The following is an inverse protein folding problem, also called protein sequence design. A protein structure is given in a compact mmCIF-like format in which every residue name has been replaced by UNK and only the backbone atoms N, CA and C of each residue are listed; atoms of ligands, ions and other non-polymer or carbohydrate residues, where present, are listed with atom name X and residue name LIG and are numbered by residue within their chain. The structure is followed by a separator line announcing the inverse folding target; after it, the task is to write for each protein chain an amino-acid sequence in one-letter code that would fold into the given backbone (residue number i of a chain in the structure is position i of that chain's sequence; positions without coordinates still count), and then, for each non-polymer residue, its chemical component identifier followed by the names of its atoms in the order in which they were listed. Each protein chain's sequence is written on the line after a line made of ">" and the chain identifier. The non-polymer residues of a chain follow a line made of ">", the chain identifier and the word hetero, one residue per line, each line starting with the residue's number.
data_IF_190465916287
#
_entry.id   IF_190465916287
#
_cell.length_a   1.000
_cell.length_b   1.000
_cell.length_c   1.000
_cell.angle_alpha   90.00
_cell.angle_beta   90.00
_cell.angle_gamma   90.00
#
_symmetry.space_group_name_H-M   'P 1'
#
loop_
_entity.id
_entity.type
_entity.pdbx_description
1 polymer ?
#
# COMPACT_ATOMS: atom_id res chain seq x y z
N UNK A 1 -10.26 -14.41 -3.38
CA UNK A 1 -9.19 -13.15 -3.65
C UNK A 1 -10.01 -12.33 -4.23
N UNK A 2 -10.85 -11.52 -3.66
CA UNK A 2 -11.70 -10.49 -4.15
C UNK A 2 -11.27 -9.43 -4.42
N UNK A 3 -10.54 -9.05 -5.92
CA UNK A 3 -10.22 -7.53 -6.26
C UNK A 3 -11.35 -6.45 -5.70
N UNK A 4 -10.50 -5.58 -5.17
CA UNK A 4 -11.48 -4.11 -4.58
C UNK A 4 -13.07 -3.77 -5.04
N UNK A 5 -12.67 -3.89 -7.03
CA UNK A 5 -13.86 -3.69 -7.59
C UNK A 5 -14.87 -4.16 -7.58
N UNK A 6 -14.16 -5.82 -6.67
CA UNK A 6 -15.81 -6.58 -6.61
C UNK A 6 -15.99 -6.98 -5.27
N UNK A 7 -15.47 -6.14 -4.46
CA UNK A 7 -15.99 -6.19 -2.99
C UNK A 7 -17.01 -4.83 -2.46
N UNK A 8 -16.64 -3.54 -3.12
CA UNK A 8 -16.90 -2.42 -3.38
C UNK A 8 -18.85 -2.89 -3.30
N UNK A 9 -19.41 -3.49 -4.59
CA UNK A 9 -21.09 -3.64 -5.13
C UNK A 9 -21.40 -4.73 -3.65
N UNK A 10 -21.08 -5.62 -3.11
CA UNK A 10 -21.48 -6.51 -2.54
C UNK A 10 -21.24 -5.92 -1.28
N UNK A 11 -20.48 -5.20 -0.57
CA UNK A 11 -20.96 -4.55 0.66
C UNK A 11 -21.75 -3.09 0.82
N UNK A 12 -21.83 -2.63 -0.85
CA UNK A 12 -23.08 -1.68 -0.94
C UNK A 12 -24.75 -2.29 -0.89
N UNK A 13 -24.57 -3.47 -1.46
CA UNK A 13 -26.23 -4.35 -1.70
C UNK A 13 -26.17 -5.70 -0.70
N UNK A 14 -25.44 -5.28 0.72
CA UNK A 14 -25.49 -6.08 2.01
C UNK A 14 -25.08 -7.99 1.80
N UNK A 15 -24.71 -8.14 0.15
CA UNK A 15 -24.16 -9.23 0.18
C UNK A 15 -22.66 -9.85 1.63
N UNK A 16 -22.08 -8.64 2.03
CA UNK A 16 -21.31 -8.43 2.77
C UNK A 16 -21.36 -7.56 3.69
N UNK A 17 -21.29 -7.94 5.02
CA UNK A 17 -21.58 -7.42 6.08
C UNK A 17 -19.92 -6.72 6.71
N UNK A 18 -19.05 -7.55 6.55
CA UNK A 18 -17.87 -7.25 7.24
C UNK A 18 -16.65 -7.14 6.06
N UNK A 19 -15.75 -6.28 5.96
CA UNK A 19 -15.03 -6.96 4.61
C UNK A 19 -13.56 -5.99 5.07
N UNK A 20 -12.59 -6.66 4.73
CA UNK A 20 -11.35 -5.76 4.54
C UNK A 20 -10.59 -5.10 3.08
N UNK A 21 -10.34 -4.20 3.31
CA UNK A 21 -10.12 -3.42 2.01
C UNK A 21 -9.32 -1.82 2.12
N UNK A 22 -8.33 -1.89 1.03
CA UNK A 22 -7.25 -0.44 1.14
C UNK A 22 -8.16 0.59 1.69
N UNK A 23 -7.35 1.22 2.62
CA UNK A 23 -7.98 2.58 3.44
C UNK A 23 -8.62 3.77 2.20
N UNK A 24 -7.52 3.58 1.01
CA UNK A 24 -8.76 4.83 0.09
C UNK A 24 -10.21 4.57 -0.40
N UNK A 25 -10.54 2.80 0.01
CA UNK A 25 -11.70 2.20 -0.27
C UNK A 25 -12.25 2.06 0.70
N UNK A 26 -12.16 2.19 1.66
CA UNK A 26 -12.92 2.73 2.78
C UNK A 26 -13.48 4.01 2.66
N UNK A 27 -12.84 4.90 2.45
CA UNK A 27 -13.28 6.42 2.13
C UNK A 27 -14.14 6.60 1.30
N UNK A 28 -13.71 5.55 -0.25
CA UNK A 28 -15.24 5.19 -1.33
C UNK A 28 -16.39 5.10 -0.76
N UNK A 29 -16.38 3.90 -0.14
CA UNK A 29 -17.69 3.39 0.41
C UNK A 29 -18.15 3.98 0.74
N UNK A 30 -17.35 4.64 2.59
CA UNK A 30 -18.32 5.77 3.53
C UNK A 30 -19.11 6.71 2.48
N UNK A 31 -18.59 7.54 1.87
CA UNK A 31 -18.99 8.24 0.52
C UNK A 31 -20.22 7.90 -0.51
N UNK A 32 -20.02 6.82 -0.86
CA UNK A 32 -20.94 5.94 -2.09
C UNK A 32 -22.33 5.59 -1.03
N UNK A 33 -21.93 5.62 0.28
CA UNK A 33 -23.10 4.79 0.92
C UNK A 33 -23.73 5.37 2.20
N UNK A 34 -23.19 7.22 2.01
CA UNK A 34 -23.50 8.31 2.96
C UNK A 34 -23.57 7.73 4.14
N UNK A 35 -22.35 6.99 4.76
CA UNK A 35 -21.94 7.03 6.11
C UNK A 35 -23.02 5.80 6.49
N UNK A 36 -23.50 5.01 5.89
CA UNK A 36 -23.72 3.17 6.46
C UNK A 36 -22.75 2.06 6.13
N UNK A 37 -21.34 2.68 5.88
CA UNK A 37 -20.17 1.35 6.30
C UNK A 37 -19.38 2.71 7.40
N UNK A 38 -19.06 1.99 8.47
CA UNK A 38 -18.19 2.66 9.27
C UNK A 38 -16.50 1.71 9.45
N UNK A 39 -15.44 1.82 9.24
CA UNK A 39 -13.69 1.51 10.11
C UNK A 39 -13.95 0.96 10.86
N UNK A 40 -13.75 -0.36 11.73
CA UNK A 40 -13.57 -0.89 12.80
C UNK A 40 -12.09 -1.11 13.46
N UNK A 41 -11.31 -1.27 12.24
CA UNK A 41 -9.56 -1.51 12.72
C UNK A 41 -8.86 -0.77 11.81
N UNK A 42 -7.78 -0.96 11.93
CA UNK A 42 -6.56 -0.87 10.54
C UNK A 42 -5.68 -1.96 10.91
N UNK A 43 -6.37 -2.98 10.21
CA UNK A 43 -5.76 -4.71 10.23
C UNK A 43 -4.18 -4.39 9.44
N UNK A 44 -3.89 -3.12 8.52
CA UNK A 44 -2.18 -3.07 8.07
C UNK A 44 -2.14 -1.92 7.66
N UNK A 45 -0.97 -1.97 8.84
CA UNK A 45 -0.14 0.03 8.45
C UNK A 45 0.67 -0.06 7.17
N UNK A 46 1.97 0.33 6.71
CA UNK A 46 2.95 0.53 5.84
C UNK A 46 3.23 -0.83 5.53
N UNK A 47 3.58 -1.76 4.26
CA UNK A 47 4.02 -2.40 3.60
C UNK A 47 5.00 -2.76 2.56
N UNK A 48 4.97 -1.44 2.15
CA UNK A 48 6.08 -0.74 0.59
C UNK A 48 7.56 -1.01 1.23
N UNK A 49 8.00 -1.51 0.02
CA UNK A 49 9.60 -1.29 0.73
C UNK A 49 10.36 -0.74 -0.96
N UNK A 50 11.25 0.01 -1.00
CA UNK A 50 12.01 0.37 -2.07
C UNK A 50 13.13 -1.14 -1.95
N UNK A 51 13.12 -1.54 -2.78
CA UNK A 51 14.07 -2.84 -3.68
C UNK A 51 14.93 -2.81 -4.41
N UNK A 52 16.38 -2.77 -4.34
CA UNK A 52 16.96 -2.60 -5.40
C UNK A 52 18.65 -3.19 -5.02
N UNK A 53 19.32 -3.39 -5.93
CA UNK A 53 20.89 -4.15 -5.80
C UNK A 53 21.87 -2.83 -5.87
N UNK A 54 21.16 -1.71 -6.46
CA UNK A 54 22.40 -0.60 -6.63
C UNK A 54 22.72 0.00 -5.26
N UNK A 55 24.00 -0.01 -4.53
CA UNK A 55 24.11 0.67 -3.44
C UNK A 55 24.37 2.01 -3.70
N UNK A 56 24.44 2.77 -4.94
CA UNK A 56 24.10 4.00 -4.53
C UNK A 56 22.50 4.29 -4.05
N UNK A 57 21.65 3.84 -3.86
CA UNK A 57 20.20 4.11 -3.42
C UNK A 57 20.05 3.57 -2.11
N UNK A 58 20.46 4.73 -0.74
CA UNK A 58 20.68 4.38 0.38
C UNK A 58 19.55 4.68 1.05
N UNK A 59 18.70 6.37 0.72
CA UNK A 59 17.85 6.97 0.77
C UNK A 59 16.68 7.21 0.17
N UNK A 60 15.35 7.98 0.63
CA UNK A 60 14.60 7.62 -0.26
C UNK A 60 15.23 8.79 -1.38
N UNK A 61 15.59 9.92 -0.84
CA UNK A 61 16.42 11.18 -2.13
C UNK A 61 16.89 10.60 -2.82
N UNK A 62 17.24 9.84 -3.00
CA UNK A 62 18.08 9.03 -3.97
C UNK A 62 17.54 8.43 -5.06
N UNK A 63 16.37 8.32 -4.98
CA UNK A 63 15.06 8.39 -6.38
C UNK A 63 15.45 9.02 -7.20
N UNK A 64 15.78 10.13 -6.74
CA UNK A 64 15.78 11.39 -7.76
C UNK A 64 16.80 11.09 -9.43
N UNK A 65 16.09 11.19 -10.77
CA UNK A 65 16.70 11.12 -11.83
C UNK A 65 16.30 9.22 -11.95
N UNK A 66 15.74 9.40 -11.33
CA UNK A 66 15.22 6.59 -11.39
C UNK A 66 14.22 6.89 -11.65
N UNK A 67 13.89 5.65 -12.92
CA UNK A 67 12.60 5.20 -12.92
C UNK A 67 12.67 3.94 -11.71
N UNK A 68 11.55 3.91 -11.25
CA UNK A 68 10.79 3.16 -10.21
C UNK A 68 9.77 2.76 -10.82
N UNK A 69 9.92 1.06 -10.67
CA UNK A 69 9.09 0.33 -10.74
C UNK A 69 8.24 -0.17 -9.84
N UNK A 70 6.92 -0.48 -9.88
CA UNK A 70 5.67 -0.36 -8.88
C UNK A 70 4.59 -1.32 -9.23
N UNK A 71 3.85 -1.43 -8.22
CA UNK A 71 2.61 -1.54 -8.82
C UNK A 71 1.13 -1.23 -8.10
N UNK A 72 -0.22 -1.37 -8.57
CA UNK A 72 -1.15 -0.28 -7.50
C UNK A 72 -1.75 0.67 -8.35
N UNK A 73 -1.22 1.01 -9.66
CA UNK A 73 -1.56 2.58 -10.58
C UNK A 73 -3.44 2.74 -9.99
N UNK A 74 -3.75 4.26 -9.45
CA UNK A 74 -4.82 4.13 -9.15
C UNK A 74 -5.51 3.96 -7.84
N UNK A 75 -4.44 3.27 -7.49
CA UNK A 75 -4.67 2.93 -5.81
C UNK A 75 -3.64 2.81 -5.03
N UNK A 76 -3.59 2.60 -3.69
CA UNK A 76 -2.96 3.65 -1.89
C UNK A 76 -1.28 3.56 -2.59
N UNK A 77 -0.90 2.40 -2.91
CA UNK A 77 0.86 2.58 -3.42
C UNK A 77 1.28 3.86 -4.43
N UNK A 78 0.52 3.83 -5.05
CA UNK A 78 0.82 5.17 -6.04
C UNK A 78 0.28 6.84 -5.49
N UNK A 79 -1.08 6.47 -4.69
CA UNK A 79 -1.22 7.65 -3.93
C UNK A 79 0.01 8.18 -2.75
N UNK A 80 0.50 7.04 -1.76
CA UNK A 80 1.75 7.03 -1.25
C UNK A 80 2.78 7.44 -1.44
N UNK A 81 3.33 7.26 -3.07
CA UNK A 81 4.54 7.34 -3.29
C UNK A 81 4.69 8.74 -3.98
N UNK A 82 3.36 9.28 -4.22
CA UNK A 82 3.45 10.23 -5.46
C UNK A 82 3.14 11.93 -3.96
N UNK A 83 2.61 11.19 -2.67
CA UNK A 83 2.40 12.14 -1.60
C UNK A 83 4.14 11.97 -1.06
N UNK A 84 4.79 10.99 -0.76
CA UNK A 84 6.38 11.04 -0.32
C UNK A 84 7.48 11.94 -1.10
N UNK A 85 6.97 11.43 -2.81
CA UNK A 85 7.51 12.21 -3.49
C UNK A 85 7.58 13.90 -3.36
N UNK A 86 6.23 14.34 -3.11
CA UNK A 86 5.85 15.62 -3.09
C UNK A 86 6.47 16.20 -1.51
N UNK A 87 6.67 15.71 -0.67
CA UNK A 87 7.24 16.07 0.41
C UNK A 87 8.64 16.01 0.43
N UNK A 88 9.12 15.13 0.25
CA UNK A 88 10.46 14.77 -0.12
C UNK A 88 11.38 16.01 -0.80
N UNK A 89 10.64 16.36 -1.94
CA UNK A 89 10.84 17.56 -2.57
C UNK A 89 11.56 17.25 -4.45
N UNK A 90 11.00 15.97 -4.66
CA UNK A 90 11.32 14.83 -5.54
C UNK A 90 10.14 15.19 -6.67
N UNK A 91 9.54 16.00 -6.75
CA UNK A 91 7.90 15.81 -7.90
C UNK A 91 9.01 15.82 -9.06
N UNK A 92 8.46 15.49 -9.92
CA UNK A 92 8.82 15.55 -11.63
C UNK A 92 10.49 14.84 -11.55
N UNK A 93 11.27 14.23 -10.50
CA UNK A 93 12.49 14.13 -10.50
C UNK A 93 12.72 12.45 -10.61
N UNK A 94 11.29 11.75 -10.31
CA UNK A 94 10.97 10.58 -10.42
C UNK A 94 10.15 9.65 -11.38
N UNK A 95 10.58 8.76 -11.96
CA UNK A 95 9.95 8.67 -13.35
C UNK A 95 9.09 7.16 -13.07
N UNK A 96 8.10 7.11 -12.31
CA UNK A 96 6.78 5.71 -11.83
C UNK A 96 6.49 5.18 -12.98
N UNK A 97 6.82 3.68 -12.74
CA UNK A 97 6.60 2.90 -14.29
C UNK A 97 6.10 1.76 -13.53
N UNK A 98 4.51 1.36 -14.11
CA UNK A 98 3.50 0.78 -13.05
C UNK A 98 3.17 -0.59 -13.91
N UNK A 99 3.69 -1.91 -13.17
CA UNK A 99 3.28 -3.08 -13.72
C UNK A 99 2.00 -3.68 -13.06
N UNK A 100 1.34 -4.96 -13.57
CA UNK A 100 -0.30 -4.90 -13.17
C UNK A 100 -0.33 -5.34 -12.23
N UNK A 101 1.27 -6.68 -11.72
CA UNK A 101 1.35 -7.39 -10.42
C UNK A 101 2.99 -7.23 -9.67
N UNK A 102 2.82 -7.33 -8.84
CA UNK A 102 3.45 -7.38 -7.73
C UNK A 102 4.38 -8.22 -8.44
N UNK A 103 4.37 -9.63 -8.84
CA UNK A 103 5.04 -10.72 -9.49
C UNK A 103 5.96 -10.38 -10.66
N UNK A 104 5.42 -9.70 -11.60
CA UNK A 104 5.96 -8.43 -12.23
C UNK A 104 7.29 -7.82 -11.89
N UNK A 105 6.91 -6.89 -11.23
CA UNK A 105 8.29 -5.98 -10.37
C UNK A 105 9.22 -6.99 -10.03
N UNK A 106 8.93 -8.05 -9.32
CA UNK A 106 10.19 -8.78 -8.90
C UNK A 106 10.84 -9.51 -10.29
N UNK A 107 10.46 -9.71 -10.94
CA UNK A 107 10.82 -10.63 -11.89
C UNK A 107 11.42 -9.18 -13.12
N UNK A 108 11.39 -8.25 -13.02
CA UNK A 108 12.21 -6.99 -13.45
C UNK A 108 13.49 -6.44 -12.74
N UNK A 109 13.65 -7.13 -11.19
CA UNK A 109 14.55 -6.88 -10.43
C UNK A 109 15.55 -8.11 -10.09
N UNK A 110 15.23 -9.25 -10.63
CA UNK A 110 15.63 -10.46 -10.80
C UNK A 110 16.50 -10.39 -12.08
N UNK A 111 15.75 -9.44 -12.88
CA UNK A 111 16.65 -9.80 -14.52
C UNK A 111 17.81 -8.67 -14.41
N UNK A 112 17.36 -7.50 -13.62
CA UNK A 112 18.35 -6.12 -13.37
C UNK A 112 18.31 -6.08 -12.35
N UNK A 113 19.46 -6.69 -11.34
CA UNK A 113 19.53 -6.02 -9.83
C UNK A 113 19.87 -4.39 -9.88
N UNK A 114 20.39 -3.71 -10.85
CA UNK A 114 20.25 -2.37 -10.38
C UNK A 114 18.89 -1.60 -10.96
N UNK A 115 18.18 -1.97 -11.88
CA UNK A 115 17.08 -1.52 -11.35
C UNK A 115 16.22 -1.16 -9.90
N UNK A 116 15.73 -0.51 -10.04
CA UNK A 116 14.65 0.15 -8.25
C UNK A 116 13.01 -0.02 -8.76
N UNK A 117 12.65 -0.98 -7.81
CA UNK A 117 11.24 -1.46 -7.24
C UNK A 117 10.55 -0.90 -5.99
N UNK A 118 9.36 -0.80 -6.25
CA UNK A 118 8.74 -0.74 -4.81
C UNK A 118 7.61 -2.13 -5.09
N UNK A 119 8.10 -2.67 -3.63
CA UNK A 119 7.18 -4.37 -3.05
C UNK A 119 6.89 -3.80 -1.98
N UNK A 120 5.49 -4.61 -1.63
CA UNK A 120 4.87 -5.14 -0.57
C UNK A 120 5.72 -6.37 -0.32
N UNK A 121 5.18 -6.51 1.38
CA UNK A 121 4.88 -8.23 1.82
C UNK A 121 4.59 -8.71 1.26
N UNK A 122 4.33 -9.88 0.88
CA UNK A 122 5.70 -11.27 0.60
C UNK A 122 6.74 -10.72 0.08
N UNK A 123 6.71 -10.21 -0.97
CA UNK A 123 7.35 -10.20 -2.04
C UNK A 123 8.64 -9.57 -2.64
N UNK A 124 8.89 -8.36 -1.60
CA UNK A 124 10.09 -7.92 -1.21
C UNK A 124 10.78 -9.29 -0.19
N UNK A 125 10.12 -9.95 0.55
CA UNK A 125 11.08 -11.11 1.24
C UNK A 125 11.60 -12.02 0.00
N UNK A 126 10.63 -12.14 -0.69
CA UNK A 126 10.31 -13.39 -1.94
C UNK A 126 11.85 -12.71 -2.64
N UNK A 127 12.14 -11.38 -2.80
CA UNK A 127 12.69 -10.74 -3.94
C UNK A 127 14.13 -11.13 -3.55
N UNK A 128 14.32 -11.02 -1.77
CA UNK A 128 15.59 -10.83 -1.37
C UNK A 128 16.08 -12.33 -1.74
N UNK A 129 15.21 -13.39 -0.86
CA UNK A 129 15.54 -14.45 -0.91
C UNK A 129 16.41 -15.31 -2.27
N UNK A 130 15.19 -14.56 -3.69
CA UNK A 130 15.85 -15.22 -4.64
C UNK A 130 16.61 -14.15 -5.45
N UNK A 131 17.18 -13.53 -5.16
CA UNK A 131 18.26 -12.78 -5.75
C UNK A 131 19.40 -13.05 -5.42
N UNK A 132 19.56 -14.28 -4.55
CA UNK A 132 20.77 -14.66 -3.99
C UNK A 132 21.79 -13.75 -3.32
N UNK A 133 21.60 -12.37 -2.93
CA UNK A 133 22.04 -11.33 -1.92
C UNK A 133 22.41 -10.06 -2.82
N UNK A 134 22.19 -10.28 -4.44
CA UNK A 134 22.23 -9.37 -5.07
C UNK A 134 20.72 -7.90 -4.67
N UNK A 135 20.01 -8.40 -3.76
CA UNK A 135 19.21 -7.37 -3.65
C UNK A 135 19.00 -7.45 -2.81
N UNK A 136 18.73 -5.65 -1.59
CA UNK A 136 18.11 -5.48 -0.77
C UNK A 136 16.93 -4.45 -0.80
N UNK A 137 17.01 -4.44 0.50
CA UNK A 137 15.43 -3.23 0.84
C UNK A 137 16.02 -1.73 1.44
N UNK A 138 16.69 -1.11 1.36
CA UNK A 138 17.49 0.06 1.62
C UNK A 138 16.27 1.03 2.54
N UNK A 139 14.89 1.23 1.74
CA UNK A 139 14.43 2.12 2.37
C UNK A 139 12.94 1.64 2.49
N UNK A 140 12.16 1.59 3.53
CA UNK A 140 10.70 1.79 4.44
C UNK A 140 10.01 2.56 3.71
N UNK A 141 9.00 2.53 2.81
CA UNK A 141 8.36 4.01 2.82
C UNK A 141 7.65 4.33 4.43
N UNK A 142 7.05 3.05 4.98
CA UNK A 142 6.87 3.56 6.28
C UNK A 142 7.58 4.41 6.99
N UNK A 143 9.25 4.35 7.01
CA UNK A 143 10.08 4.88 7.68
C UNK A 143 10.31 6.35 7.22
N UNK A 144 9.81 6.38 5.79
CA UNK A 144 9.62 7.50 5.36
C UNK A 144 9.08 8.45 5.30
N UNK A 145 7.60 8.06 5.70
CA UNK A 145 6.47 8.62 5.76
C UNK A 145 6.59 9.32 7.72
N UNK A 146 7.05 8.18 8.61
CA UNK A 146 6.89 8.83 9.77
C UNK A 146 8.12 9.64 9.74
N UNK A 147 9.19 9.95 9.16
CA UNK A 147 10.32 10.45 9.48
C UNK A 147 9.61 12.03 8.66
N UNK A 148 9.24 12.35 7.12
CA UNK A 148 7.90 13.35 6.95
C UNK A 148 7.08 13.90 7.54
N UNK A 149 6.39 13.25 8.42
CA UNK A 149 4.94 13.38 9.44
C UNK A 149 5.55 13.81 10.53
N UNK A 150 6.97 13.78 10.86
CA UNK A 150 7.30 14.27 11.95
C UNK A 150 6.40 14.25 13.24
N UNK A 151 6.06 15.50 14.18
CA UNK A 151 5.03 15.49 15.48
C UNK A 151 3.74 14.89 15.16
N UNK A 152 3.64 15.29 13.67
CA UNK A 152 2.14 15.50 13.49
C UNK A 152 1.08 13.80 13.90
N UNK A 153 1.83 12.49 14.19
CA UNK A 153 1.10 12.09 14.68
C UNK A 153 0.56 10.76 13.10
N UNK A 154 0.89 11.76 12.19
CA UNK A 154 0.28 10.53 11.35
C UNK A 154 0.58 9.31 11.10
N UNK A 155 0.07 8.54 10.61
CA UNK A 155 0.34 6.90 10.23
C UNK A 155 0.40 6.72 8.67
N UNK A 156 0.96 5.63 7.95
CA UNK A 156 1.19 5.18 6.98
C UNK A 156 -0.18 4.10 7.14
N UNK A 157 -1.41 4.38 6.51
CA UNK A 157 -2.20 3.25 6.48
C UNK A 157 -2.25 2.23 5.41
N UNK A 158 -2.20 0.95 5.05
CA UNK A 158 -2.76 0.60 3.83
C UNK A 158 -3.76 -0.53 3.94
N UNK A 159 -4.43 -1.29 4.75
CA UNK A 159 -5.33 -1.90 5.25
C UNK A 159 -6.50 -1.06 6.40
N UNK A 160 -7.57 -1.62 6.00
CA UNK A 160 -9.20 -1.70 7.44
C UNK A 160 -9.74 -2.50 6.72
N UNK A 161 -10.39 -2.51 7.84
CA UNK A 161 -11.77 -3.79 7.98
C UNK A 161 -12.83 -2.16 8.43
N UNK A 162 -13.90 -2.22 7.36
CA UNK A 162 -14.58 -1.65 7.27
C UNK A 162 -16.21 -2.90 7.77
N UNK A 163 -16.81 -1.86 8.52
CA UNK A 163 -18.77 -2.91 8.48
C UNK A 163 -19.74 -1.88 8.28
N UNK A 164 -20.57 -2.76 8.05
CA UNK A 164 -21.74 -1.90 7.57
C UNK A 164 -22.54 -1.46 8.87
N UNK A 165 -23.08 -0.33 8.76
CA UNK A 165 -23.83 0.12 10.48
C UNK A 165 -24.76 -0.35 11.03
N UNK A 166 -25.26 -0.82 9.78
CA UNK A 166 -27.14 -1.98 10.43
C UNK A 166 -26.12 -3.21 10.63
N UNK A 167 -25.64 -3.92 10.68
CA UNK A 167 -24.83 -4.85 10.95
C UNK A 167 -24.34 -5.09 11.95
N UNK A 168 -23.41 -4.15 12.31
CA UNK A 168 -23.05 -3.33 13.67
C UNK A 168 -23.77 -3.40 14.91
N UNK A 169 -24.94 -2.49 14.49
CA UNK A 169 -26.08 -2.09 15.57
C UNK A 169 -27.07 -2.97 15.93
N UNK A 170 -27.20 -4.05 14.97
CA UNK A 170 -28.18 -5.82 14.83
C UNK A 170 -27.14 -6.48 15.55
N UNK A 171 -25.75 -6.96 15.41
CA UNK A 171 -25.29 -8.11 15.99
C UNK A 171 -23.76 -7.26 16.45
N UNK A 172 -23.82 -6.56 17.50
CA UNK A 172 -22.87 -5.96 18.34
C UNK A 172 -21.54 -6.77 18.98
N UNK A 173 -21.97 -8.12 18.96
CA UNK A 173 -21.13 -9.24 19.64
C UNK A 173 -20.83 -9.95 18.33
N UNK A 174 -20.88 -9.66 16.99
CA UNK A 174 -20.38 -10.52 16.20
C UNK A 174 -18.97 -9.81 15.84
N UNK A 175 -19.29 -8.22 15.76
CA UNK A 175 -18.26 -7.62 15.92
C UNK A 175 -17.42 -7.59 17.06
N UNK A 176 -17.62 -7.67 17.92
CA UNK A 176 -16.32 -7.70 18.92
C UNK A 176 -15.67 -8.87 19.05
N UNK A 177 -16.31 -10.40 18.49
CA UNK A 177 -15.57 -11.57 18.27
C UNK A 177 -14.45 -11.30 17.39
N UNK A 178 -15.01 -10.57 15.96
CA UNK A 178 -14.50 -10.70 14.81
C UNK A 178 -12.99 -9.34 15.44
N UNK A 179 -13.20 -8.78 16.01
CA UNK A 179 -11.62 -7.89 16.61
C UNK A 179 -11.17 -8.18 17.32
#
# INVERSE_FOLDING_TARGET
>A
NTAADEIVPKVIQGDVDIALVPANVASVLYNKTEGAVQVIDINTLGVLNVVTGDASVASFGDLAGRTVYMMGKGTTPEYVMNYLLERAGLTGQVTLEFKSEPTEVLSALLADPSAVGVLPEPFKTAAIAKSEGKLSAPVSLTDVWDELAGDTGSRLLTGVTVVRRAFAEEHPEAVAEFL
#
